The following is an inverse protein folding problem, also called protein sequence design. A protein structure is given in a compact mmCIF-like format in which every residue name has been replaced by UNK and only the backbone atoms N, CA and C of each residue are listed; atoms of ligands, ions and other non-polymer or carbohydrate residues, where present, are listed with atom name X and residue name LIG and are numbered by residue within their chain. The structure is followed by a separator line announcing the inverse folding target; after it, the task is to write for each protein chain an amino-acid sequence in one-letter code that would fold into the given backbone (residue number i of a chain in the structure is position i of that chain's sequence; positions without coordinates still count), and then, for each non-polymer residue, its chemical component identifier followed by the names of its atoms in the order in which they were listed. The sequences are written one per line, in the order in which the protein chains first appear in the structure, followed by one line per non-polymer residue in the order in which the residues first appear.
data_IF_443255072280
#
_entry.id   IF_443255072280
#
_cell.length_a   1.000
_cell.length_b   1.000
_cell.length_c   1.000
_cell.angle_alpha   90.00
_cell.angle_beta   90.00
_cell.angle_gamma   90.00
#
_symmetry.space_group_name_H-M   'P 1'
#
loop_
_entity.id
_entity.type
_entity.pdbx_description
1 polymer ?
#
# COMPACT_ATOMS: atom_id res chain seq x y z
N UNK A 1 16.32 -89.41 4.27
CA UNK A 1 15.63 -88.65 5.54
C UNK A 1 16.65 -86.87 5.51
N UNK A 2 16.32 -86.19 5.05
CA UNK A 2 16.70 -84.87 5.15
C UNK A 2 16.35 -83.61 4.30
N UNK A 3 15.39 -82.89 4.89
CA UNK A 3 14.63 -82.01 4.81
C UNK A 3 14.73 -80.71 3.76
N UNK A 4 13.92 -80.65 3.14
CA UNK A 4 13.93 -79.25 1.91
C UNK A 4 13.21 -77.93 2.54
N UNK A 5 13.84 -76.96 3.05
CA UNK A 5 12.96 -75.86 3.78
C UNK A 5 12.67 -75.07 2.13
N UNK A 6 11.08 -74.83 2.16
CA UNK A 6 10.63 -74.14 1.07
C UNK A 6 10.68 -72.89 1.64
N UNK A 7 11.39 -71.83 0.41
CA UNK A 7 10.76 -70.45 0.74
C UNK A 7 9.87 -69.46 -0.06
N UNK A 8 8.94 -69.20 0.83
CA UNK A 8 7.81 -68.59 0.34
C UNK A 8 8.55 -66.95 0.05
N UNK A 9 7.82 -66.37 -1.27
CA UNK A 9 8.26 -65.08 -1.82
C UNK A 9 7.03 -64.63 -1.25
N UNK A 10 6.90 -63.93 -1.09
CA UNK A 10 5.79 -62.98 -1.09
C UNK A 10 5.49 -61.71 -1.81
N UNK A 11 5.32 -61.75 -3.38
CA UNK A 11 4.99 -60.87 -3.79
C UNK A 11 4.16 -59.45 -3.03
N UNK A 12 4.70 -58.36 -2.63
CA UNK A 12 3.85 -57.15 -2.50
C UNK A 12 3.59 -56.63 -4.00
N UNK A 13 2.16 -56.66 -4.28
CA UNK A 13 1.83 -55.32 -5.25
C UNK A 13 0.92 -54.36 -5.12
N UNK A 14 1.95 -53.71 -5.20
CA UNK A 14 2.54 -51.96 -4.84
C UNK A 14 1.73 -51.49 -5.90
N UNK A 15 0.62 -51.02 -5.41
CA UNK A 15 -0.66 -49.98 -6.19
C UNK A 15 0.02 -48.58 -5.76
N UNK A 16 0.27 -48.32 -6.54
CA UNK A 16 1.37 -46.69 -6.84
C UNK A 16 -0.22 -45.89 -7.04
N UNK A 17 -0.99 -45.34 -6.51
CA UNK A 17 -2.07 -44.34 -6.62
C UNK A 17 -1.07 -43.02 -7.36
N UNK A 18 -1.02 -42.56 -8.19
CA UNK A 18 -0.70 -41.16 -9.05
C UNK A 18 -1.21 -40.53 -8.30
N UNK A 19 -0.99 -39.52 -7.43
CA UNK A 19 -1.69 -38.26 -7.17
C UNK A 19 -1.28 -36.93 -7.99
N UNK A 20 -1.86 -36.86 -8.71
CA UNK A 20 -2.27 -35.92 -10.29
C UNK A 20 -1.57 -34.69 -8.75
N UNK A 21 -0.59 -33.69 -9.07
CA UNK A 21 -0.07 -32.77 -8.66
C UNK A 21 -0.45 -31.69 -9.73
N UNK A 22 -2.12 -31.31 -9.03
CA UNK A 22 -2.46 -30.23 -10.24
C UNK A 22 -1.28 -28.78 -9.60
N UNK A 23 -0.61 -28.38 -10.79
CA UNK A 23 -0.04 -27.36 -10.67
C UNK A 23 -0.71 -26.11 -10.78
N UNK A 24 -1.70 -25.73 -9.65
CA UNK A 24 -2.51 -24.65 -10.20
C UNK A 24 -1.58 -22.96 -10.41
N UNK A 25 -1.93 -22.79 -11.12
CA UNK A 25 -1.17 -21.69 -12.48
C UNK A 25 -1.90 -20.47 -11.54
N UNK A 26 -1.25 -19.31 -10.92
CA UNK A 26 -2.28 -18.13 -9.99
C UNK A 26 -2.50 -17.33 -11.20
N UNK A 27 -4.00 -17.03 -10.64
CA UNK A 27 -4.86 -16.34 -11.31
C UNK A 27 -4.05 -14.92 -11.92
N UNK A 28 -4.19 -14.49 -12.93
CA UNK A 28 -3.82 -13.20 -14.00
C UNK A 28 -4.56 -11.98 -13.40
N UNK A 29 -5.98 -12.98 -12.34
CA UNK A 29 -6.78 -11.16 -12.17
C UNK A 29 -7.62 -12.24 -10.84
N UNK A 30 -7.98 -11.61 -9.74
CA UNK A 30 -8.71 -11.43 -8.66
C UNK A 30 -9.64 -10.40 -8.78
N UNK A 31 -10.81 -10.56 -8.54
CA UNK A 31 -12.01 -9.62 -7.83
C UNK A 31 -12.17 -9.82 -6.74
N UNK A 32 -12.41 -8.89 -6.08
CA UNK A 32 -12.22 -8.68 -4.66
C UNK A 32 -13.96 -7.71 -4.09
N UNK A 33 -14.66 -8.38 -3.53
CA UNK A 33 -15.90 -7.54 -2.48
C UNK A 33 -15.54 -6.94 -1.48
N UNK A 34 -16.48 -6.35 -0.70
CA UNK A 34 -16.16 -5.94 0.68
C UNK A 34 -16.70 -7.50 1.72
N UNK A 35 -15.72 -7.87 2.56
CA UNK A 35 -15.81 -8.84 3.45
C UNK A 35 -14.82 -9.76 3.25
N UNK A 36 -14.07 -9.93 1.53
CA UNK A 36 -13.12 -10.91 1.70
C UNK A 36 -11.68 -10.39 1.99
N UNK A 37 -10.59 -11.60 1.89
CA UNK A 37 -9.46 -11.10 2.52
C UNK A 37 -8.50 -10.56 1.55
N UNK A 38 -8.37 -9.37 1.18
CA UNK A 38 -7.40 -8.36 0.28
C UNK A 38 -6.31 -8.60 0.02
N UNK A 39 -5.45 -9.18 1.69
CA UNK A 39 -3.96 -9.58 1.61
C UNK A 39 -4.08 -10.77 1.20
N UNK A 40 -4.92 -12.20 1.16
CA UNK A 40 -5.10 -13.59 0.29
C UNK A 40 -5.46 -13.56 -1.33
N UNK A 41 -6.45 -11.84 -1.32
CA UNK A 41 -6.48 -11.75 -3.26
C UNK A 41 -5.21 -10.94 -3.70
N UNK A 42 -4.33 -10.64 -3.15
CA UNK A 42 -2.92 -9.93 -3.10
C UNK A 42 -1.73 -11.37 -3.21
N UNK A 43 -1.81 -11.96 -2.35
CA UNK A 43 -1.00 -13.38 -2.30
C UNK A 43 -1.54 -14.84 -3.39
N UNK A 44 -2.52 -14.31 -3.77
CA UNK A 44 -3.05 -15.23 -4.73
C UNK A 44 -2.46 -15.21 -6.27
N UNK A 45 -2.64 -13.32 -6.76
CA UNK A 45 -2.70 -13.08 -8.11
C UNK A 45 -1.02 -13.23 -8.43
N UNK A 46 -0.69 -13.86 -9.74
CA UNK A 46 0.42 -14.25 -10.55
C UNK A 46 0.94 -12.67 -10.01
N UNK A 47 2.42 -12.65 -10.07
CA UNK A 47 3.19 -11.75 -10.56
C UNK A 47 3.00 -10.74 -12.14
N UNK A 48 2.70 -9.75 -12.06
CA UNK A 48 2.39 -8.84 -12.82
C UNK A 48 0.36 -8.49 -13.10
N UNK A 49 0.50 -9.85 -12.60
CA UNK A 49 -1.33 -9.47 -12.52
C UNK A 49 -2.05 -8.49 -11.73
N UNK A 50 -3.59 -8.37 -11.62
CA UNK A 50 -4.38 -7.68 -11.07
C UNK A 50 -5.45 -7.92 -9.95
N UNK A 51 -5.56 -7.34 -8.70
CA UNK A 51 -6.74 -7.39 -8.12
C UNK A 51 -7.31 -5.93 -8.35
N UNK A 52 -8.53 -6.62 -8.19
CA UNK A 52 -10.13 -5.30 -8.79
C UNK A 52 -10.87 -5.54 -7.59
N UNK A 53 -10.85 -4.50 -6.52
CA UNK A 53 -11.68 -4.02 -5.96
C UNK A 53 -13.13 -3.74 -6.63
N UNK A 54 -14.28 -4.38 -6.09
CA UNK A 54 -15.64 -3.66 -6.37
C UNK A 54 -16.32 -2.83 -5.74
N UNK A 55 -16.76 -2.05 -5.83
CA UNK A 55 -17.45 -0.73 -5.07
C UNK A 55 -17.88 -1.11 -3.40
N UNK A 56 -17.40 -0.14 -2.81
CA UNK A 56 -17.61 -0.37 -1.49
C UNK A 56 -16.68 0.08 0.12
N UNK A 57 -16.68 -0.17 1.26
CA UNK A 57 -15.62 0.07 1.97
C UNK A 57 -15.42 -1.28 2.47
N UNK A 58 -13.98 -1.23 2.33
CA UNK A 58 -13.01 -2.50 2.71
C UNK A 58 -13.05 -2.12 3.98
N UNK A 59 -12.60 -2.21 5.45
CA UNK A 59 -12.10 -2.14 7.14
C UNK A 59 -10.74 -2.81 6.70
N UNK A 60 -9.75 -1.73 6.83
CA UNK A 60 -8.14 -2.45 7.25
C UNK A 60 -7.63 -2.35 8.32
N UNK A 61 -7.50 -3.73 9.05
CA UNK A 61 -7.10 -3.58 10.13
C UNK A 61 -5.61 -4.39 10.57
N UNK A 62 -4.85 -4.36 9.23
CA UNK A 62 -3.56 -4.96 9.63
C UNK A 62 -2.77 -3.76 7.73
N UNK A 63 -1.38 -3.94 7.78
CA UNK A 63 -0.90 -3.60 6.44
C UNK A 63 -1.04 -4.24 5.27
N UNK A 64 -1.49 -4.11 4.60
CA UNK A 64 -1.88 -4.74 3.31
C UNK A 64 -0.27 -4.88 2.54
N UNK A 65 0.51 -5.56 1.99
CA UNK A 65 1.76 -5.65 1.51
C UNK A 65 1.61 -6.49 -0.01
N UNK A 66 2.25 -5.85 -0.93
CA UNK A 66 2.38 -6.01 -2.36
C UNK A 66 4.19 -6.29 -2.48
N UNK A 67 4.24 -7.93 -2.27
CA UNK A 67 5.71 -8.40 -2.52
C UNK A 67 6.29 -8.78 -3.72
N UNK A 68 5.11 -8.75 -4.82
CA UNK A 68 5.33 -9.27 -6.02
C UNK A 68 5.49 -8.51 -6.72
N UNK A 69 6.22 -8.64 -7.87
CA UNK A 69 6.49 -7.53 -8.69
C UNK A 69 5.40 -7.14 -9.64
N UNK A 70 5.06 -6.25 -10.50
CA UNK A 70 4.13 -5.75 -11.69
C UNK A 70 2.59 -5.90 -10.83
N UNK A 71 2.86 -5.79 -9.77
CA UNK A 71 1.13 -6.12 -9.19
C UNK A 71 0.25 -4.49 -9.48
N UNK A 72 -0.97 -5.05 -9.83
CA UNK A 72 -1.51 -4.05 -10.24
C UNK A 72 -2.99 -4.03 -9.03
N UNK A 73 -2.95 -3.22 -7.79
CA UNK A 73 -4.16 -2.80 -7.33
C UNK A 73 -5.30 -1.96 -7.47
N UNK A 74 -6.38 -2.23 -8.11
CA UNK A 74 -7.17 -1.19 -8.70
C UNK A 74 -9.29 -1.66 -8.20
N UNK A 75 -9.71 -0.30 -8.06
CA UNK A 75 -10.94 -0.31 -7.97
C UNK A 75 -11.52 -0.22 -9.35
N UNK A 76 -12.70 -1.32 -9.36
CA UNK A 76 -13.43 -1.38 -10.90
C UNK A 76 -14.08 -0.45 -10.84
N UNK A 77 -14.55 0.17 -9.99
CA UNK A 77 -14.65 2.46 -10.45
C UNK A 77 -13.87 3.08 -10.11
N UNK A 78 -13.11 4.18 -10.26
CA UNK A 78 -12.61 5.14 -9.74
C UNK A 78 -12.90 5.68 -8.47
N UNK A 79 -12.49 5.66 -7.49
CA UNK A 79 -12.60 6.06 -5.95
C UNK A 79 -14.19 5.64 -5.49
N UNK A 80 -14.45 4.82 -5.80
CA UNK A 80 -15.78 3.72 -5.22
C UNK A 80 -15.02 2.57 -4.55
N UNK A 81 -13.55 2.29 -4.16
CA UNK A 81 -13.28 1.00 -3.50
C UNK A 81 -12.51 1.86 -2.80
N UNK A 82 -13.04 2.04 -0.94
CA UNK A 82 -12.82 2.70 -0.35
C UNK A 82 -11.28 1.73 1.00
N UNK A 83 -10.30 1.90 1.12
CA UNK A 83 -9.83 1.37 1.93
C UNK A 83 -9.73 1.75 3.24
N UNK A 84 -10.52 1.39 4.24
CA UNK A 84 -10.71 2.21 5.90
C UNK A 84 -9.95 1.69 6.48
N UNK A 85 -8.85 2.63 7.36
CA UNK A 85 -8.28 1.61 8.57
C UNK A 85 -9.25 1.61 9.74
N UNK A 86 -9.22 0.67 10.59
CA UNK A 86 -9.37 0.16 11.36
C UNK A 86 -8.93 1.38 12.59
N UNK A 87 -9.98 1.71 13.79
CA UNK A 87 -9.09 2.09 14.46
C UNK A 87 -8.41 1.24 15.44
N UNK A 88 -8.71 -0.17 15.26
CA UNK A 88 -7.71 -1.25 15.82
C UNK A 88 -6.62 -1.68 15.23
N UNK A 89 -6.06 -0.81 14.17
CA UNK A 89 -5.01 -1.51 13.71
C UNK A 89 -3.59 -1.47 13.80
N UNK A 90 -3.33 -3.06 13.14
CA UNK A 90 -2.19 -3.29 13.47
C UNK A 90 -1.08 -3.04 13.17
N UNK A 91 -0.28 -2.37 13.96
CA UNK A 91 1.23 -1.35 14.14
C UNK A 91 2.15 -2.52 14.12
N UNK A 92 3.42 -1.86 14.05
CA UNK A 92 4.83 -2.15 13.89
C UNK A 92 5.02 -2.43 15.42
N UNK A 93 5.01 -3.32 16.40
CA UNK A 93 5.32 -2.93 17.94
C UNK A 93 6.91 -2.57 18.68
N UNK A 94 7.51 -2.51 17.15
CA UNK A 94 8.88 -1.72 17.45
C UNK A 94 9.02 -0.13 17.26
N UNK A 95 8.02 -0.02 16.20
CA UNK A 95 7.91 1.41 15.87
C UNK A 95 7.25 2.42 16.49
N UNK A 96 5.99 1.30 16.92
CA UNK A 96 4.65 1.70 16.39
C UNK A 96 4.12 2.46 15.34
N UNK A 97 4.76 2.25 14.39
CA UNK A 97 3.96 3.01 13.06
C UNK A 97 3.24 1.52 12.17
N UNK A 98 2.45 2.27 11.38
CA UNK A 98 1.77 1.58 10.35
C UNK A 98 1.71 2.05 8.85
N UNK A 99 1.28 1.03 8.31
CA UNK A 99 1.16 1.60 6.65
C UNK A 99 0.15 1.14 6.55
N UNK A 100 -1.14 1.84 5.46
CA UNK A 100 -2.34 0.99 5.07
C UNK A 100 -1.70 0.11 3.58
N UNK A 101 -1.17 0.26 3.26
CA UNK A 101 -0.26 -0.12 2.34
C UNK A 101 1.20 -0.09 2.26
N UNK A 102 2.05 -1.07 2.07
CA UNK A 102 3.51 -1.71 2.27
C UNK A 102 3.45 -2.14 1.07
N UNK A 103 4.58 -1.23 -0.43
CA UNK A 103 4.98 -1.79 -1.24
C UNK A 103 6.65 -2.26 -0.81
N UNK A 104 6.24 -3.39 -1.44
CA UNK A 104 7.63 -4.13 -1.08
C UNK A 104 8.13 -5.24 -2.32
N UNK A 105 7.85 -4.31 -3.51
CA UNK A 105 8.57 -4.61 -5.35
C UNK A 105 8.02 -4.03 -6.22
N UNK A 106 8.64 -4.01 -7.24
CA UNK A 106 8.98 -3.15 -8.51
C UNK A 106 7.47 -2.99 -9.26
N UNK A 107 7.23 -2.33 -9.78
CA UNK A 107 6.18 -1.68 -10.97
C UNK A 107 4.98 -2.24 -10.33
N UNK A 108 4.71 -1.93 -9.35
CA UNK A 108 3.09 -1.98 -8.54
C UNK A 108 2.48 -0.54 -9.01
N UNK A 109 1.33 -0.93 -8.89
CA UNK A 109 0.04 0.05 -9.54
C UNK A 109 -1.20 0.13 -8.63
N UNK A 110 -1.18 0.97 -8.38
CA UNK A 110 -2.22 1.29 -6.94
C UNK A 110 -3.32 2.69 -7.75
N UNK A 111 -4.11 2.06 -8.38
CA UNK A 111 -4.86 2.51 -9.16
C UNK A 111 -6.69 2.84 -8.89
N UNK A 112 -7.08 4.74 -8.49
CA UNK A 112 -8.17 4.75 -8.48
C UNK A 112 -9.55 4.30 -7.07
N UNK A 113 -7.95 3.79 -6.11
CA UNK A 113 -8.70 3.70 -4.79
C UNK A 113 -9.01 4.82 -3.57
N UNK A 114 -10.09 5.12 -3.13
CA UNK A 114 -9.72 5.90 -1.82
C UNK A 114 -9.46 5.54 -0.74
N UNK A 115 -7.95 6.24 -0.26
CA UNK A 115 -7.47 5.34 1.31
C UNK A 115 -7.65 6.46 2.09
N UNK A 116 -8.30 5.70 3.03
CA UNK A 116 -8.75 6.90 4.47
C UNK A 116 -8.06 6.31 5.63
N UNK A 117 -7.59 6.46 6.17
CA UNK A 117 -6.42 7.10 7.45
C UNK A 117 -6.85 6.74 8.65
N UNK A 118 -8.27 7.44 8.46
CA UNK A 118 -9.16 7.30 9.97
C UNK A 118 -8.95 8.04 11.03
N UNK A 119 -7.38 8.98 10.42
CA UNK A 119 -6.81 9.86 11.71
C UNK A 119 -5.94 8.96 12.52
N UNK A 120 -5.80 7.02 12.25
CA UNK A 120 -5.32 6.53 12.55
C UNK A 120 -3.86 6.75 13.43
N UNK A 121 -3.31 7.02 14.40
CA UNK A 121 -1.84 7.72 15.13
C UNK A 121 -0.79 7.10 14.15
N UNK A 122 0.18 7.58 13.53
CA UNK A 122 0.99 6.87 12.86
C UNK A 122 0.99 6.42 11.85
N UNK A 123 -0.16 6.14 11.28
CA UNK A 123 -0.51 5.35 9.76
C UNK A 123 0.11 6.32 8.87
N UNK A 124 1.06 5.55 8.34
CA UNK A 124 0.96 5.98 6.44
C UNK A 124 -0.24 5.55 5.46
N UNK A 125 -0.29 6.31 4.46
CA UNK A 125 -1.14 5.55 3.21
C UNK A 125 -0.56 4.90 2.60
N UNK A 126 0.27 4.87 1.87
CA UNK A 126 1.18 4.07 0.71
C UNK A 126 2.43 4.33 1.36
N UNK A 127 3.16 3.59 1.68
CA UNK A 127 4.89 3.09 1.95
C UNK A 127 5.68 2.80 1.43
N UNK A 128 6.42 3.38 0.60
CA UNK A 128 7.31 2.56 -0.38
C UNK A 128 9.14 2.88 -0.44
N UNK A 129 9.09 3.69 1.34
CA UNK A 129 10.42 4.14 1.29
C UNK A 129 10.91 3.15 1.61
N UNK A 130 12.33 2.79 0.83
CA UNK A 130 13.28 1.86 1.10
C UNK A 130 13.27 0.93 2.36
N UNK A 131 13.38 -0.11 2.07
CA UNK A 131 13.38 -1.50 2.84
C UNK A 131 14.73 -1.74 3.40
N UNK A 132 15.24 -1.58 4.24
CA UNK A 132 16.79 -1.88 5.09
C UNK A 132 17.78 -2.53 3.95
N UNK A 133 17.97 -1.58 2.93
CA UNK A 133 19.14 -1.35 1.90
C UNK A 133 19.46 -2.29 0.99
N UNK A 134 17.62 -2.99 0.89
CA UNK A 134 17.83 -3.26 -0.96
C UNK A 134 17.13 -2.74 -1.88
N UNK A 135 17.72 -2.97 -3.15
CA UNK A 135 17.20 -2.49 -4.12
C UNK A 135 15.89 -1.99 -4.36
N UNK A 136 15.76 -0.66 -4.70
CA UNK A 136 14.17 0.08 -3.94
C UNK A 136 12.63 -0.45 -4.81
N UNK A 137 12.15 -1.14 -3.15
CA UNK A 137 11.27 -1.75 -3.68
C UNK A 137 10.12 -0.98 -4.19
N UNK A 138 10.46 -0.03 -4.66
CA UNK A 138 9.19 1.45 -5.24
C UNK A 138 9.70 1.65 -6.81
N UNK A 139 10.68 0.85 -7.60
CA UNK A 139 11.48 1.50 -9.01
C UNK A 139 9.97 1.14 -9.91
N UNK A 140 9.62 2.24 -10.37
CA UNK A 140 8.46 2.38 -10.94
C UNK A 140 7.11 1.96 -10.39
N UNK A 141 6.94 2.15 -9.07
CA UNK A 141 5.30 2.87 -8.62
C UNK A 141 4.67 3.80 -9.87
N UNK A 142 3.10 3.16 -9.65
CA UNK A 142 2.57 3.96 -10.19
C UNK A 142 1.25 4.32 -9.07
N UNK A 143 1.24 5.58 -8.62
CA UNK A 143 -0.12 6.02 -7.91
C UNK A 143 -1.17 6.76 -8.69
N UNK A 144 -2.27 6.03 -9.66
CA UNK A 144 -3.04 7.04 -10.16
C UNK A 144 -4.64 7.21 -9.81
N UNK A 145 -5.04 8.22 -10.00
CA UNK A 145 -6.40 8.53 -9.97
C UNK A 145 -6.53 8.04 -8.55
N UNK A 146 -6.09 8.13 -7.65
CA UNK A 146 -6.52 7.74 -6.42
C UNK A 146 -6.89 9.21 -5.25
N UNK A 147 -7.82 9.26 -4.35
CA UNK A 147 -7.85 9.48 -3.03
C UNK A 147 -7.22 9.08 -2.21
N UNK A 148 -6.49 10.27 -1.13
CA UNK A 148 -6.12 9.50 -0.03
C UNK A 148 -5.86 10.74 1.11
N UNK A 149 -6.65 10.29 2.17
CA UNK A 149 -6.78 11.32 3.00
C UNK A 149 -6.96 10.51 4.81
N UNK A 150 -7.02 11.98 5.69
CA UNK A 150 -7.16 11.52 6.86
C UNK A 150 -5.49 10.44 7.33
N UNK A 151 -4.90 10.65 7.06
CA UNK A 151 -3.67 10.06 7.50
C UNK A 151 -3.29 11.07 8.87
N UNK A 152 -2.75 10.39 10.17
CA UNK A 152 -2.08 10.69 10.96
C UNK A 152 -0.47 10.73 10.69
N UNK A 153 0.02 10.31 9.89
CA UNK A 153 1.59 10.39 9.22
C UNK A 153 1.37 10.82 8.03
N UNK A 154 2.78 10.72 6.93
CA UNK A 154 2.64 10.99 5.21
C UNK A 154 2.08 9.86 4.81
N UNK A 155 1.16 10.81 3.77
CA UNK A 155 -0.01 9.97 3.03
C UNK A 155 0.68 9.25 2.49
N UNK A 156 1.80 9.71 1.00
CA UNK A 156 2.64 8.80 0.40
C UNK A 156 3.86 8.92 0.74
N UNK A 157 4.85 7.57 1.13
CA UNK A 157 6.36 8.11 0.93
C UNK A 157 6.79 6.94 0.22
N UNK A 158 7.96 7.69 -0.56
CA UNK A 158 8.37 7.00 -1.67
C UNK A 158 10.15 6.96 -1.90
N UNK A 159 10.81 5.75 -2.10
CA UNK A 159 11.96 5.96 -2.43
C UNK A 159 12.66 5.84 -3.53
N UNK A 160 11.56 5.49 -4.46
CA UNK A 160 12.06 4.24 -5.55
C UNK A 160 12.24 5.40 -6.50
N UNK A 161 12.97 4.95 -8.01
CA UNK A 161 13.54 5.24 -9.15
C UNK A 161 12.27 4.99 -10.18
N UNK A 162 12.13 6.08 -10.49
CA UNK A 162 11.04 6.60 -11.99
C UNK A 162 9.54 6.33 -11.42
N UNK A 163 9.00 6.47 -10.26
CA UNK A 163 7.80 6.27 -9.58
C UNK A 163 7.36 7.84 -9.71
N UNK A 164 5.83 7.79 -10.20
CA UNK A 164 4.89 8.51 -10.62
C UNK A 164 3.72 8.63 -9.33
N UNK A 165 3.81 9.51 -8.81
CA UNK A 165 2.31 10.05 -8.57
C UNK A 165 1.40 10.94 -9.43
N UNK A 166 0.32 10.32 -9.73
CA UNK A 166 -0.47 11.44 -10.75
C UNK A 166 -2.42 11.36 -10.74
N UNK A 167 -3.04 12.30 -11.36
CA UNK A 167 -4.25 12.45 -11.37
C UNK A 167 -4.92 12.23 -9.33
N UNK A 168 -4.72 12.35 -8.46
CA UNK A 168 -4.72 12.02 -7.10
C UNK A 168 -5.17 13.07 -6.57
N UNK A 169 -6.01 12.76 -5.49
CA UNK A 169 -6.10 13.65 -4.47
C UNK A 169 -6.05 13.87 -3.43
N UNK A 170 -5.28 14.54 -2.97
CA UNK A 170 -4.41 14.12 -1.21
C UNK A 170 -4.66 15.09 -0.49
N UNK A 171 -5.49 14.99 0.75
CA UNK A 171 -6.00 16.09 1.22
C UNK A 171 -6.68 15.72 2.75
N UNK A 172 -6.30 16.71 3.88
CA UNK A 172 -6.56 16.44 5.69
C UNK A 172 -5.74 15.30 5.76
N UNK A 173 -4.61 15.37 5.64
CA UNK A 173 -3.47 14.37 6.08
C UNK A 173 -3.11 15.16 7.43
N UNK A 174 -3.44 14.77 8.41
CA UNK A 174 -3.28 15.79 9.40
C UNK A 174 -2.99 14.95 10.70
N UNK A 175 -2.16 15.70 11.52
CA UNK A 175 -2.35 15.16 13.03
C UNK A 175 -1.34 16.17 14.23
N UNK A 176 -2.20 16.40 15.34
CA UNK A 176 -1.68 17.16 16.24
C UNK A 176 -1.97 16.82 17.54
N UNK A 177 -0.99 16.62 18.71
CA UNK A 177 -1.63 15.86 19.95
C UNK A 177 -0.83 16.95 20.83
N UNK A 178 -1.80 17.19 22.07
CA UNK A 178 -0.92 17.71 23.63
C UNK A 178 -1.06 19.69 22.73
N UNK A 179 -1.90 20.06 21.67
CA UNK A 179 -1.65 21.24 21.11
C UNK A 179 -0.12 21.53 20.29
N UNK A 180 0.35 20.36 20.05
CA UNK A 180 1.27 20.13 18.86
C UNK A 180 1.25 19.43 17.94
N UNK A 181 1.65 20.28 16.59
CA UNK A 181 1.40 19.78 15.19
C UNK A 181 2.82 19.00 15.25
N UNK A 182 2.16 18.10 14.40
CA UNK A 182 3.20 17.12 13.61
C UNK A 182 3.40 17.09 12.56
N UNK A 183 4.22 16.90 11.74
CA UNK A 183 4.55 16.81 10.67
C UNK A 183 4.19 15.89 9.46
N UNK A 184 3.32 16.04 9.27
CA UNK A 184 2.44 15.03 8.33
C UNK A 184 2.43 16.10 6.87
N UNK A 185 3.08 15.17 6.05
CA UNK A 185 3.44 15.45 4.65
C UNK A 185 2.13 14.96 3.87
N UNK A 186 2.10 15.36 2.62
CA UNK A 186 1.29 14.71 1.58
C UNK A 186 2.25 13.93 0.67
N UNK A 187 3.21 13.97 0.00
CA UNK A 187 4.12 13.49 -0.54
C UNK A 187 5.55 13.38 0.34
N UNK A 188 6.18 12.18 0.55
CA UNK A 188 7.64 12.55 0.47
C UNK A 188 8.33 11.76 0.35
N UNK A 189 9.42 11.68 0.40
CA UNK A 189 10.62 11.02 -0.49
C UNK A 189 12.00 11.55 0.18
N UNK A 190 12.94 10.46 0.54
CA UNK A 190 14.44 10.29 0.77
C UNK A 190 14.94 10.06 -0.27
N UNK A 191 14.90 9.44 -0.93
CA UNK A 191 15.85 8.56 -1.44
C UNK A 191 15.23 8.59 -3.39
N UNK A 192 14.39 8.80 -3.44
CA UNK A 192 13.61 8.85 -4.65
C UNK A 192 14.71 9.86 -6.37
N UNK A 193 14.52 8.68 -7.38
CA UNK A 193 15.50 9.23 -8.26
C UNK A 193 14.07 9.77 -9.56
N UNK A 194 14.15 10.80 -10.26
CA UNK A 194 13.20 10.49 -11.24
C UNK A 194 11.88 11.11 -11.26
N UNK A 195 11.13 10.65 -9.20
CA UNK A 195 10.38 11.37 -8.95
C UNK A 195 9.35 12.07 -9.74
N UNK A 196 8.23 11.98 -10.48
CA UNK A 196 7.06 12.72 -11.37
C UNK A 196 5.54 12.55 -10.67
N UNK A 197 5.71 13.86 -10.61
CA UNK A 197 3.75 14.23 -9.34
C UNK A 197 3.35 15.28 -10.35
N UNK A 198 2.29 14.59 -10.75
CA UNK A 198 1.69 15.30 -11.75
C UNK A 198 -0.12 15.40 -11.51
N UNK A 199 -0.56 16.29 -12.14
CA UNK A 199 -2.45 16.41 -12.24
C UNK A 199 -2.87 16.24 -10.76
N UNK A 200 -2.00 16.01 -9.36
CA UNK A 200 -2.27 16.16 -8.65
C UNK A 200 -2.84 17.77 -7.69
N UNK A 201 -3.99 17.14 -6.85
CA UNK A 201 -4.34 17.97 -6.20
C UNK A 201 -3.91 17.57 -4.00
N UNK A 202 -3.25 18.66 -3.81
CA UNK A 202 -2.76 18.48 -2.45
C UNK A 202 -2.88 19.61 -1.44
N UNK A 203 -4.12 18.89 -0.49
CA UNK A 203 -3.83 20.36 -0.02
C UNK A 203 -4.11 19.76 1.73
N UNK A 204 -4.02 20.49 2.46
CA UNK A 204 -4.50 20.46 4.20
C UNK A 204 -3.71 19.59 5.12
N UNK A 205 -2.62 19.73 4.18
CA UNK A 205 -1.42 18.45 5.15
C UNK A 205 -0.95 19.25 6.74
N UNK A 206 -0.34 18.48 7.43
CA UNK A 206 -0.01 19.45 8.85
C UNK A 206 1.39 19.48 8.44
N UNK A 207 1.90 19.22 7.59
CA UNK A 207 3.33 19.63 7.61
C UNK A 207 3.13 19.77 5.59
N UNK A 208 4.47 19.64 4.72
CA UNK A 208 3.70 20.29 3.77
C UNK A 208 3.49 19.27 2.79
N UNK A 209 2.87 19.69 1.44
CA UNK A 209 2.24 19.18 0.71
C UNK A 209 2.82 18.06 0.09
N UNK A 210 4.65 18.59 -0.16
CA UNK A 210 5.69 17.39 -0.97
C UNK A 210 6.70 17.93 -0.68
N UNK A 211 7.33 17.17 -0.08
CA UNK A 211 8.71 17.20 0.84
C UNK A 211 9.73 16.41 0.26
N UNK A 212 11.05 16.84 -0.07
CA UNK A 212 12.25 16.26 -0.14
C UNK A 212 13.25 15.96 0.70
N UNK A 213 13.10 15.45 1.61
CA UNK A 213 13.82 14.85 2.97
C UNK A 213 15.41 14.88 2.42
N UNK A 214 16.29 15.08 3.57
CA UNK A 214 17.31 15.09 3.72
C UNK A 214 18.54 13.75 3.38
N UNK A 215 17.65 13.12 2.51
CA UNK A 215 18.55 11.92 1.46
C UNK A 215 19.31 12.81 0.17
N UNK A 216 19.27 11.45 -0.91
CA UNK A 216 19.87 11.75 -2.15
C UNK A 216 18.75 11.65 -3.16
N UNK A 217 18.13 12.26 -3.00
CA UNK A 217 16.74 12.51 -3.81
C UNK A 217 17.29 13.27 -5.13
N UNK A 218 16.84 12.86 -6.57
CA UNK A 218 17.15 13.81 -7.62
C UNK A 218 16.35 13.70 -8.78
N UNK A 219 16.47 15.20 -9.47
CA UNK A 219 15.45 15.46 -10.71
C UNK A 219 13.89 15.13 -10.43
N UNK A 220 13.30 15.34 -9.23
CA UNK A 220 11.93 15.23 -8.55
C UNK A 220 11.58 16.99 -9.82
N UNK A 221 10.51 16.06 -10.05
CA UNK A 221 9.46 16.79 -11.05
C UNK A 221 8.17 17.23 -10.47
N UNK A 222 7.35 18.10 -10.36
CA UNK A 222 6.48 18.67 -9.61
C UNK A 222 5.33 19.60 -10.97
N UNK A 223 4.50 19.07 -11.74
CA UNK A 223 4.29 19.55 -12.50
C UNK A 223 2.26 19.26 -12.49
N UNK A 224 1.77 20.92 -12.99
CA UNK A 224 0.13 20.67 -13.21
C UNK A 224 -0.45 20.35 -11.82
N UNK A 225 -0.01 20.92 -10.57
CA UNK A 225 -0.59 20.51 -9.44
C UNK A 225 -0.88 21.51 -8.35
N UNK A 226 -2.26 21.27 -7.64
CA UNK A 226 -2.51 22.61 -6.96
C UNK A 226 -2.05 22.07 -5.75
N UNK A 227 -1.14 22.58 -4.99
CA UNK A 227 -0.83 23.25 -3.90
C UNK A 227 -1.05 24.02 -2.94
N UNK A 228 -1.91 23.64 -1.78
CA UNK A 228 -2.66 25.01 -1.00
C UNK A 228 -3.15 24.78 0.32
N UNK A 229 -3.16 25.81 0.93
CA UNK A 229 -3.26 25.58 2.37
C UNK A 229 -4.38 25.82 3.03
N UNK A 230 -5.32 26.05 3.63
CA UNK A 230 -6.67 26.60 3.95
C UNK A 230 -7.25 26.51 4.91
N UNK A 231 -7.79 27.27 5.92
CA UNK A 231 -8.50 27.47 7.35
C UNK A 231 -9.60 26.15 7.16
N UNK A 232 -8.80 24.88 8.04
CA UNK A 232 -9.81 24.09 8.39
C UNK A 232 -11.24 24.37 8.51
N UNK A 233 -12.35 23.65 7.99
CA UNK A 233 -13.94 23.99 7.86
C UNK A 233 -14.28 23.29 9.03
N UNK A 234 -13.66 22.61 10.20
CA UNK A 234 -14.28 22.00 11.37
C UNK A 234 -12.63 21.64 12.02
N UNK A 235 -12.57 21.30 13.02
CA UNK A 235 -12.03 20.31 13.76
C UNK A 235 -11.52 19.08 13.40
N UNK A 236 -10.43 18.97 12.85
CA UNK A 236 -9.80 17.53 12.28
C UNK A 236 -8.68 16.85 12.70
N UNK A 237 -8.06 15.85 12.57
CA UNK A 237 -6.77 15.41 13.06
C UNK A 237 -6.16 16.02 14.45
N UNK A 238 -6.79 16.44 15.48
CA UNK A 238 -6.27 17.43 16.29
C UNK A 238 -6.53 18.51 16.73
N UNK A 239 -6.58 19.13 15.36
CA UNK A 239 -6.10 20.57 14.71
C UNK A 239 -7.81 21.76 14.96
N UNK A 240 -7.87 22.25 15.36
CA UNK A 240 -8.97 23.57 15.34
C UNK A 240 -9.78 23.79 14.09
N UNK A 241 -11.21 23.84 14.10
CA UNK A 241 -11.50 24.52 13.08
C UNK A 241 -10.94 26.21 12.88
N UNK A 242 -10.59 26.72 12.00
CA UNK A 242 -10.10 27.88 11.30
C UNK A 242 -8.63 27.97 11.11
N UNK A 243 -7.99 27.03 11.51
CA UNK A 243 -6.66 26.36 11.71
C UNK A 243 -5.85 26.35 10.70
N UNK A 244 -4.74 26.70 10.12
CA UNK A 244 -4.36 26.41 8.47
C UNK A 244 -2.89 25.62 9.15
N UNK A 245 -3.12 24.35 8.59
CA UNK A 245 -2.76 22.86 9.66
C UNK A 245 -0.79 23.00 9.10
N UNK A 246 -0.75 23.27 7.64
CA UNK A 246 0.83 22.97 7.30
C UNK A 246 1.26 24.28 6.62
N UNK A 247 2.22 23.86 6.22
CA UNK A 247 3.25 24.93 5.12
C UNK A 247 3.33 24.96 4.25
#
# INVERSE_FOLDING_TARGET
MRKRKGIGVLLAVGVFAAAAVYLLVPPQRVVVGPGDDLQEAVDAVASGGTVVLEDGVYPVSQTLRITKPGITLAAANPRAARLEASKTFAKNPKTNKGQLIRVESPQVTIRGLALDGQFVTLLKGIDASDVDDEESASDGLLVDSCEVFHFAHHAIDIDGDDAVVRNCLIYENLWAENNVRHDVHGIVTTNAQRLTIENCTISNCSGDCVQGERGIWDNLTIRNCDLSNSPLPRDLGGLKKGTYPGE
#
